data_IF_353069053004
#
_entry.id   IF_353069053004
#
_cell.length_a   1.000
_cell.length_b   1.000
_cell.length_c   1.000
_cell.angle_alpha   90.00
_cell.angle_beta   90.00
_cell.angle_gamma   90.00
#
_symmetry.space_group_name_H-M   'P 1'
#
loop_
_entity.id
_entity.type
_entity.pdbx_description
1 polymer ?
#
# COMPACT_ATOMS: atom_id res chain seq x y z
N UNK A 1 21.00 -22.06 -26.89
CA UNK A 1 20.38 -21.16 -26.55
C UNK A 1 20.72 -19.41 -26.55
N UNK A 2 20.00 -18.76 -27.19
CA UNK A 2 19.84 -17.38 -26.81
C UNK A 2 19.04 -16.99 -26.04
N UNK A 3 19.93 -16.23 -25.19
CA UNK A 3 18.85 -15.67 -23.63
C UNK A 3 18.16 -14.81 -24.68
N UNK A 4 16.35 -15.17 -23.75
CA UNK A 4 15.84 -14.15 -23.85
C UNK A 4 15.45 -12.93 -23.24
N UNK A 5 15.57 -11.61 -24.54
CA UNK A 5 15.41 -10.21 -23.56
C UNK A 5 14.69 -10.25 -22.30
N UNK A 6 15.35 -9.76 -21.33
CA UNK A 6 14.59 -9.11 -20.13
C UNK A 6 13.00 -9.31 -20.33
N UNK A 7 12.62 -8.58 -20.94
CA UNK A 7 10.81 -8.08 -21.40
C UNK A 7 10.13 -9.79 -21.98
N UNK A 8 10.79 -10.60 -22.52
CA UNK A 8 10.40 -12.11 -23.06
C UNK A 8 10.11 -12.92 -21.45
N UNK A 9 10.84 -12.61 -21.07
CA UNK A 9 11.07 -13.69 -19.38
C UNK A 9 10.05 -12.67 -18.76
N UNK A 10 9.87 -11.43 -18.64
CA UNK A 10 8.76 -10.79 -18.21
C UNK A 10 7.49 -10.98 -18.31
N UNK A 11 7.44 -11.22 -19.45
CA UNK A 11 5.96 -11.42 -20.43
C UNK A 11 5.88 -13.06 -20.05
N UNK A 12 6.59 -14.00 -19.88
CA UNK A 12 6.25 -15.52 -20.16
C UNK A 12 5.94 -15.50 -18.52
N UNK A 13 6.78 -15.25 -17.73
CA UNK A 13 6.55 -14.96 -16.18
C UNK A 13 4.97 -14.46 -15.75
N UNK A 14 4.27 -13.12 -16.04
CA UNK A 14 3.11 -12.85 -16.15
C UNK A 14 2.00 -13.14 -16.69
N UNK A 15 2.16 -14.74 -17.73
CA UNK A 15 1.66 -15.48 -18.55
C UNK A 15 1.99 -16.82 -17.31
N UNK A 16 1.93 -16.87 -16.63
CA UNK A 16 2.64 -18.11 -15.68
C UNK A 16 3.23 -18.99 -16.46
N UNK A 17 4.03 -18.60 -17.02
CA UNK A 17 5.15 -19.49 -17.85
C UNK A 17 6.13 -20.35 -17.16
N UNK A 18 6.41 -19.77 -15.61
CA UNK A 18 7.22 -20.21 -14.25
C UNK A 18 6.83 -20.28 -13.16
N UNK A 19 4.96 -20.62 -13.53
CA UNK A 19 4.32 -20.76 -12.47
C UNK A 19 4.41 -19.54 -11.02
N UNK A 20 3.28 -19.53 -10.17
CA UNK A 20 3.43 -18.73 -9.40
C UNK A 20 4.66 -17.92 -8.42
N UNK A 21 5.52 -18.78 -8.49
CA UNK A 21 6.86 -17.93 -7.99
C UNK A 21 7.16 -17.08 -9.47
N UNK A 22 7.20 -17.15 -10.84
CA UNK A 22 8.11 -16.00 -11.74
C UNK A 22 6.64 -14.90 -11.74
N UNK A 23 5.23 -15.56 -11.67
CA UNK A 23 4.07 -14.53 -11.29
C UNK A 23 4.62 -12.99 -10.46
N UNK A 24 5.23 -13.69 -8.90
CA UNK A 24 5.46 -12.66 -7.71
C UNK A 24 6.56 -12.25 -8.13
N UNK A 25 7.99 -13.13 -8.65
CA UNK A 25 9.11 -12.08 -9.16
C UNK A 25 8.58 -10.55 -10.31
N UNK A 26 8.02 -11.14 -11.36
CA UNK A 26 7.51 -10.44 -12.32
C UNK A 26 6.74 -9.07 -11.81
N UNK A 27 5.67 -9.16 -10.81
CA UNK A 27 5.06 -8.25 -10.32
C UNK A 27 6.06 -7.40 -9.35
N UNK A 28 7.01 -7.98 -8.76
CA UNK A 28 7.58 -7.48 -7.77
C UNK A 28 8.54 -6.74 -8.71
N UNK A 29 8.85 -7.11 -9.84
CA UNK A 29 9.95 -5.86 -10.69
C UNK A 29 9.60 -4.88 -11.24
N UNK A 30 7.87 -5.17 -11.80
CA UNK A 30 6.57 -4.25 -11.93
C UNK A 30 7.07 -2.85 -11.32
N UNK A 31 6.57 -3.39 -9.54
CA UNK A 31 6.33 -2.65 -8.69
C UNK A 31 7.05 -1.60 -8.45
N UNK A 32 8.56 -2.12 -8.54
CA UNK A 32 9.82 -1.33 -8.34
C UNK A 32 10.06 -0.61 -9.85
N UNK A 33 9.63 -0.95 -11.14
CA UNK A 33 9.74 -0.26 -11.98
C UNK A 33 8.85 1.06 -11.88
N UNK A 34 7.55 0.54 -11.52
CA UNK A 34 6.83 1.58 -11.70
C UNK A 34 6.82 2.73 -10.05
N UNK A 35 7.76 2.44 -9.11
CA UNK A 35 8.11 2.80 -7.97
C UNK A 35 9.12 4.46 -8.43
N UNK A 36 10.28 3.51 -9.68
CA UNK A 36 10.99 4.64 -9.95
C UNK A 36 10.91 5.74 -10.85
N UNK A 37 9.62 4.84 -11.92
CA UNK A 37 9.22 6.31 -12.67
C UNK A 37 8.10 7.02 -12.38
N UNK A 38 6.87 6.35 -11.34
CA UNK A 38 6.07 7.54 -11.22
C UNK A 38 6.44 8.23 -9.92
N UNK A 39 7.32 8.18 -9.02
CA UNK A 39 7.86 9.07 -7.98
C UNK A 39 8.36 10.55 -8.22
N UNK A 40 9.13 10.53 -9.26
CA UNK A 40 9.69 11.69 -10.23
C UNK A 40 8.73 12.23 -10.85
N UNK A 41 7.57 12.00 -11.48
CA UNK A 41 6.74 12.13 -12.27
C UNK A 41 5.56 12.87 -11.41
N UNK A 42 5.71 12.66 -9.77
CA UNK A 42 4.72 13.12 -8.82
C UNK A 42 5.08 14.14 -8.49
N UNK A 43 6.47 14.52 -8.42
CA UNK A 43 7.10 15.77 -7.89
C UNK A 43 6.46 16.80 -9.07
N UNK A 44 6.16 16.55 -10.34
CA UNK A 44 6.04 17.36 -11.29
C UNK A 44 4.24 17.34 -11.67
N UNK A 45 3.64 16.33 -11.44
CA UNK A 45 2.23 16.90 -11.41
C UNK A 45 1.21 16.03 -10.29
N UNK A 46 1.04 16.37 -9.78
CA UNK A 46 0.13 15.93 -8.99
C UNK A 46 -1.51 14.84 -9.78
N UNK A 47 -1.72 14.02 -9.05
CA UNK A 47 -2.34 12.70 -9.40
C UNK A 47 -3.77 13.81 -9.00
N UNK A 48 -4.48 13.40 -10.57
CA UNK A 48 -6.26 14.45 -10.61
C UNK A 48 -7.10 14.16 -10.04
N UNK A 49 -7.20 13.71 -8.51
CA UNK A 49 -8.17 13.70 -7.60
C UNK A 49 -8.23 14.20 -6.34
N UNK A 50 -9.14 14.76 -5.67
CA UNK A 50 -9.65 15.13 -4.46
C UNK A 50 -9.16 16.68 -4.86
N UNK A 51 -8.42 17.34 -3.91
CA UNK A 51 -8.14 18.75 -4.05
C UNK A 51 -6.99 19.11 -5.38
N UNK A 52 -6.58 18.07 -6.42
CA UNK A 52 -5.88 18.45 -7.22
C UNK A 52 -6.44 18.32 -8.84
N UNK A 53 -7.97 17.68 -8.67
CA UNK A 53 -8.62 17.25 -9.89
C UNK A 53 -10.04 17.13 -9.70
N UNK A 54 -10.74 17.79 -10.90
CA UNK A 54 -12.27 18.09 -11.15
C UNK A 54 -12.13 17.68 -12.64
N UNK A 55 -12.29 16.09 -13.30
CA UNK A 55 -12.63 16.07 -14.63
C UNK A 55 -13.51 16.01 -14.52
N UNK A 56 -13.89 16.86 -15.89
CA UNK A 56 -15.24 17.24 -16.77
C UNK A 56 -15.31 15.89 -17.53
N UNK A 57 -14.63 14.99 -17.94
CA UNK A 57 -14.96 13.78 -18.78
C UNK A 57 -14.19 12.28 -17.98
N UNK A 58 -14.92 11.19 -18.37
CA UNK A 58 -14.68 9.95 -17.50
C UNK A 58 -14.25 9.96 -16.09
N UNK A 59 -15.22 10.91 -15.61
CA UNK A 59 -15.23 10.73 -14.36
C UNK A 59 -16.31 9.53 -14.09
N UNK A 60 -15.75 9.17 -12.43
CA UNK A 60 -16.48 8.46 -11.30
C UNK A 60 -16.63 9.33 -10.00
N UNK A 61 -17.92 8.61 -9.11
CA UNK A 61 -18.06 8.95 -8.24
C UNK A 61 -16.97 8.35 -6.86
N UNK A 62 -16.22 9.60 -6.33
CA UNK A 62 -15.52 9.48 -5.32
C UNK A 62 -15.29 8.31 -4.20
N UNK A 63 -16.84 7.96 -4.19
CA UNK A 63 -17.13 7.08 -3.03
C UNK A 63 -17.20 5.88 -3.50
N UNK A 64 -17.59 5.41 -4.21
CA UNK A 64 -17.61 3.87 -5.01
C UNK A 64 -15.94 3.24 -5.71
N UNK A 65 -15.73 5.06 -6.43
CA UNK A 65 -14.15 4.44 -7.02
C UNK A 65 -13.24 4.16 -5.80
N UNK A 66 -13.65 5.03 -4.66
CA UNK A 66 -12.24 4.62 -3.63
C UNK A 66 -12.47 3.39 -3.33
N UNK A 67 -13.84 2.78 -2.73
CA UNK A 67 -14.06 1.22 -2.03
C UNK A 67 -14.11 0.61 -3.21
N UNK A 68 -14.07 0.25 -4.58
CA UNK A 68 -13.73 -0.51 -5.64
C UNK A 68 -11.93 -0.96 -5.70
N UNK A 69 -11.51 0.41 -5.98
CA UNK A 69 -10.05 0.33 -6.23
C UNK A 69 -9.44 -0.12 -4.73
N UNK A 70 -9.43 0.40 -3.24
CA UNK A 70 -9.18 -0.86 -2.07
C UNK A 70 -9.88 -1.72 -1.83
N UNK A 71 -10.80 -2.29 -1.86
CA UNK A 71 -11.43 -3.93 -1.63
C UNK A 71 -10.76 -4.61 -2.71
N UNK A 72 -10.49 -4.44 -3.32
CA UNK A 72 -9.18 -5.73 -4.52
C UNK A 72 -8.16 -5.83 -3.32
N UNK A 73 -7.64 -5.02 -2.95
CA UNK A 73 -6.28 -5.41 -2.17
C UNK A 73 -6.76 -6.79 -1.12
N UNK A 74 -7.50 -6.67 -0.30
CA UNK A 74 -7.86 -7.75 0.64
C UNK A 74 -7.90 -8.74 -0.06
N UNK A 75 -8.35 -8.82 -1.19
CA UNK A 75 -9.21 -9.59 -2.21
C UNK A 75 -8.04 -10.63 -3.06
N UNK A 76 -6.96 -9.97 -3.19
CA UNK A 76 -5.73 -10.38 -3.86
C UNK A 76 -4.65 -10.26 -2.49
N UNK A 77 -4.93 -10.02 -1.68
CA UNK A 77 -4.11 -10.71 -0.87
C UNK A 77 -4.32 -11.74 -0.22
N UNK A 78 -5.62 -12.15 -0.19
CA UNK A 78 -5.93 -13.50 0.38
C UNK A 78 -5.91 -14.89 -0.95
N UNK A 79 -5.76 -14.41 -2.03
CA UNK A 79 -5.89 -15.16 -3.15
C UNK A 79 -4.56 -15.30 -2.95
N UNK A 80 -2.87 -14.50 -3.30
CA UNK A 80 -1.68 -14.24 -2.29
C UNK A 80 -1.03 -15.52 -1.77
N UNK A 81 -1.66 -15.19 -0.65
CA UNK A 81 -1.90 -16.53 0.74
C UNK A 81 -1.90 -17.77 0.39
N UNK A 82 -2.85 -18.22 -0.67
CA UNK A 82 -3.63 -18.96 -0.59
C UNK A 82 -3.05 -19.76 -1.86
N UNK A 83 -2.18 -19.25 -2.64
CA UNK A 83 -1.60 -19.33 -3.67
C UNK A 83 -0.42 -20.85 -3.42
N UNK A 84 -0.32 -21.26 -4.51
CA UNK A 84 0.73 -22.64 -3.95
C UNK A 84 2.06 -22.40 -4.61
N UNK A 85 2.70 -21.96 -3.87
CA UNK A 85 4.47 -21.87 -4.42
C UNK A 85 4.76 -23.42 -5.58
N UNK A 86 4.55 -22.83 -6.62
CA UNK A 86 5.03 -23.77 -7.92
C UNK A 86 5.64 -22.80 -9.45
N UNK A 87 6.69 -23.57 -9.58
CA UNK A 87 7.68 -22.75 -10.81
C UNK A 87 7.04 -23.75 -11.96
N UNK A 88 6.55 -24.33 -12.09
CA UNK A 88 5.36 -25.22 -13.07
C UNK A 88 4.83 -23.98 -13.58
N UNK A 89 4.85 -23.91 -15.01
CA UNK A 89 3.89 -23.14 -15.86
C UNK A 89 2.11 -23.32 -15.45
N UNK A 90 1.95 -22.56 -15.01
CA UNK A 90 0.59 -22.63 -15.34
C UNK A 90 -0.54 -22.37 -16.48
N UNK A 91 -0.56 -23.23 -17.01
CA UNK A 91 -1.07 -23.56 -18.32
C UNK A 91 -2.10 -22.97 -18.08
N UNK A 92 -2.38 -22.52 -19.41
CA UNK A 92 -3.47 -22.08 -19.93
C UNK A 92 -4.76 -21.27 -18.74
N UNK A 93 -5.33 -20.23 -18.59
CA UNK A 93 -6.04 -19.57 -17.73
C UNK A 93 -7.02 -20.10 -16.45
N UNK A 94 -7.38 -21.34 -16.11
CA UNK A 94 -7.90 -22.23 -16.00
C UNK A 94 -7.20 -22.71 -14.60
N UNK A 95 -5.60 -22.83 -14.54
CA UNK A 95 -4.95 -23.49 -13.60
C UNK A 95 -4.52 -22.85 -12.25
N UNK A 96 -4.37 -21.32 -11.79
CA UNK A 96 -4.87 -20.84 -10.66
C UNK A 96 -5.93 -20.98 -10.13
N UNK A 97 -6.75 -20.43 -10.47
CA UNK A 97 -8.26 -20.68 -10.48
C UNK A 97 -8.94 -22.10 -10.48
N UNK A 98 -9.04 -22.94 -11.67
CA UNK A 98 -9.61 -24.52 -11.52
C UNK A 98 -9.12 -25.23 -10.86
N UNK A 99 -8.42 -25.33 -10.20
CA UNK A 99 -7.86 -26.42 -9.14
C UNK A 99 -8.19 -26.21 -7.75
N UNK A 100 -8.19 -25.08 -7.73
CA UNK A 100 -8.49 -24.77 -5.92
C UNK A 100 -10.20 -24.45 -5.70
N UNK A 101 -11.25 -24.23 -6.15
CA UNK A 101 -12.44 -23.61 -5.90
C UNK A 101 -13.14 -24.13 -5.30
N UNK A 102 -12.52 -25.13 -3.97
CA UNK A 102 -13.50 -25.97 -2.77
C UNK A 102 -14.03 -24.46 -2.45
N UNK A 103 -15.44 -24.42 -1.79
CA UNK A 103 -15.71 -23.71 -1.20
C UNK A 103 -15.19 -23.29 0.35
N UNK A 104 -13.83 -22.39 0.24
CA UNK A 104 -13.15 -22.75 1.77
C UNK A 104 -11.49 -22.20 1.58
N UNK A 105 -11.10 -22.42 0.08
CA UNK A 105 -9.61 -22.72 -0.44
C UNK A 105 -9.08 -20.94 0.33
N UNK A 106 -9.44 -19.73 0.40
CA UNK A 106 -9.41 -18.65 0.92
C UNK A 106 -9.26 -18.74 2.45
N UNK A 107 -9.49 -19.80 3.18
CA UNK A 107 -9.80 -19.61 4.63
C UNK A 107 -9.31 -20.59 4.71
N UNK A 108 -8.41 -21.61 3.94
CA UNK A 108 -7.30 -22.88 4.62
C UNK A 108 -6.41 -22.10 5.30
N UNK A 109 -5.73 -20.88 4.97
CA UNK A 109 -4.41 -20.80 5.64
C UNK A 109 -4.98 -20.33 6.81
N UNK A 110 -5.65 -20.11 7.28
CA UNK A 110 -6.24 -19.53 8.91
C UNK A 110 -6.21 -20.66 9.86
N UNK A 111 -5.98 -21.74 9.31
CA UNK A 111 -5.64 -22.85 10.17
C UNK A 111 -4.33 -23.52 10.10
N UNK A 112 -3.62 -23.33 9.21
CA UNK A 112 -2.61 -23.82 8.96
C UNK A 112 -0.76 -22.91 9.04
N UNK A 113 -1.75 -21.60 9.28
CA UNK A 113 -0.34 -20.44 9.40
C UNK A 113 0.05 -20.43 10.93
N UNK A 114 1.15 -20.42 11.14
CA UNK A 114 1.38 -19.93 12.52
C UNK A 114 1.27 -18.78 12.56
N UNK A 115 0.85 -18.51 14.22
CA UNK A 115 0.67 -17.42 15.10
C UNK A 115 0.54 -16.02 14.78
N UNK A 116 2.21 -16.16 14.26
CA UNK A 116 2.59 -14.73 13.81
C UNK A 116 2.47 -14.54 12.57
N UNK A 117 2.83 -15.16 11.40
CA UNK A 117 1.84 -15.19 10.24
C UNK A 117 0.17 -14.55 10.44
N UNK A 118 -0.54 -15.39 10.81
CA UNK A 118 -1.98 -15.14 11.43
C UNK A 118 -1.76 -13.55 11.90
N UNK A 119 -1.42 -13.45 13.14
CA UNK A 119 -1.15 -11.85 13.39
C UNK A 119 -0.96 -10.65 12.07
N UNK A 120 -0.20 -11.09 11.57
CA UNK A 120 0.15 -10.06 10.13
C UNK A 120 -1.04 -10.01 9.38
N UNK A 121 -1.53 -11.48 8.59
CA UNK A 121 -2.34 -11.20 7.88
C UNK A 121 -3.95 -10.83 8.27
N UNK A 122 -3.94 -11.05 10.18
CA UNK A 122 -5.56 -9.94 10.43
C UNK A 122 -4.85 -8.50 10.81
N UNK A 123 -3.64 -8.23 10.55
CA UNK A 123 -3.64 -7.15 10.71
C UNK A 123 -3.79 -6.54 9.44
N UNK A 124 -3.40 -6.69 8.28
CA UNK A 124 -3.49 -6.27 7.08
C UNK A 124 -4.85 -6.06 6.36
N UNK A 125 -6.00 -7.37 6.71
CA UNK A 125 -7.24 -7.30 6.68
C UNK A 125 -7.34 -6.20 7.62
N UNK A 126 -7.48 -5.85 8.97
CA UNK A 126 -7.95 -4.82 9.58
C UNK A 126 -7.92 -2.91 9.23
N UNK A 127 -6.47 -3.16 8.78
CA UNK A 127 -6.03 -1.91 7.94
C UNK A 127 -6.95 -1.62 6.79
N UNK A 128 -7.08 -2.90 5.81
CA UNK A 128 -8.13 -2.66 4.65
C UNK A 128 -9.46 -2.87 4.57
N UNK A 129 -10.10 -3.23 5.86
CA UNK A 129 -11.53 -3.31 6.02
C UNK A 129 -11.52 -1.80 6.49
N UNK A 130 -10.94 -0.98 7.28
CA UNK A 130 -10.67 0.45 7.63
C UNK A 130 -10.50 0.90 6.27
N UNK A 131 -9.81 0.85 5.33
CA UNK A 131 -9.27 1.92 4.57
C UNK A 131 -10.13 1.52 3.10
N UNK A 132 -11.20 0.39 3.14
CA UNK A 132 -12.17 0.00 1.73
C UNK A 132 -13.31 0.54 2.41
N UNK A 133 -13.92 -0.37 3.56
CA UNK A 133 -15.39 -0.41 3.84
C UNK A 133 -15.44 1.10 4.75
N UNK A 134 -14.73 0.96 6.14
CA UNK A 134 -15.30 2.06 6.88
C UNK A 134 -14.77 3.42 6.78
N UNK A 135 -13.64 3.83 6.22
CA UNK A 135 -13.06 5.12 5.65
C UNK A 135 -14.49 5.50 4.67
N UNK A 136 -15.13 4.52 3.55
CA UNK A 136 -16.14 5.07 2.50
C UNK A 136 -17.37 5.22 3.43
N UNK A 137 -17.82 4.58 4.47
CA UNK A 137 -18.87 4.93 5.16
C UNK A 137 -18.98 5.81 6.53
N UNK A 138 -17.15 6.36 6.77
CA UNK A 138 -17.56 7.63 7.42
C UNK A 138 -17.13 8.67 7.03
N UNK A 139 -16.86 8.73 5.52
CA UNK A 139 -15.96 9.76 4.72
C UNK A 139 -17.78 10.41 4.34
N UNK A 140 -18.19 11.74 4.65
CA UNK A 140 -19.52 12.41 4.10
C UNK A 140 -19.64 12.36 2.60
N UNK A 141 -18.28 12.44 1.71
CA UNK A 141 -18.40 13.11 0.47
C UNK A 141 -17.00 13.17 0.29
N UNK A 142 -16.95 12.08 -1.32
CA UNK A 142 -15.39 12.17 -1.89
C UNK A 142 -15.83 12.95 -3.22
N UNK A 143 -14.65 14.12 -3.19
CA UNK A 143 -14.82 14.53 -5.07
C UNK A 143 -14.56 13.07 -5.81
N UNK A 144 -15.52 14.18 -7.23
CA UNK A 144 -15.17 13.22 -7.96
C UNK A 144 -13.59 12.61 -8.85
N UNK A 145 -13.61 11.76 -9.30
CA UNK A 145 -12.01 11.03 -9.84
C UNK A 145 -11.96 10.64 -11.05
N UNK A 146 -11.23 10.76 -11.64
CA UNK A 146 -10.85 10.50 -13.44
C UNK A 146 -11.03 9.00 -13.13
N UNK A 147 -11.43 7.94 -13.84
CA UNK A 147 -11.64 6.77 -14.08
C UNK A 147 -9.96 5.69 -14.28
N UNK A 148 -8.99 6.61 -14.89
CA UNK A 148 -7.73 6.28 -14.87
C UNK A 148 -7.07 6.13 -13.30
N UNK A 149 -7.37 7.25 -12.32
CA UNK A 149 -7.42 6.73 -10.94
C UNK A 149 -7.60 5.54 -10.41
N UNK A 150 -8.66 5.44 -10.24
CA UNK A 150 -9.46 3.85 -9.77
C UNK A 150 -8.59 2.85 -10.39
N UNK A 151 -8.62 2.71 -11.90
CA UNK A 151 -7.90 1.74 -12.26
C UNK A 151 -6.15 1.59 -12.24
N UNK A 152 -5.72 2.32 -12.09
CA UNK A 152 -4.11 2.27 -11.70
C UNK A 152 -4.09 1.84 -10.43
N UNK A 153 -5.19 2.25 -9.36
CA UNK A 153 -5.01 2.00 -8.20
C UNK A 153 -5.15 0.47 -7.84
N UNK A 154 -6.80 -0.11 -9.11
CA UNK A 154 -6.49 -1.68 -8.89
C UNK A 154 -5.40 -2.24 -8.99
N UNK A 155 -5.07 -1.91 -10.45
CA UNK A 155 -3.66 -2.87 -10.62
C UNK A 155 -2.22 -2.78 -9.51
N UNK A 156 -2.16 -1.97 -9.14
CA UNK A 156 -1.20 -1.11 -7.93
C UNK A 156 -1.96 -2.28 -6.50
N UNK A 157 -3.21 -2.33 -6.24
CA UNK A 157 -3.18 -3.44 -4.93
C UNK A 157 -3.67 -4.84 -5.63
N UNK A 158 -3.80 -4.88 -6.80
CA UNK A 158 -3.51 -6.56 -7.00
C UNK A 158 -2.46 -6.74 -6.89
N UNK A 159 -1.16 -6.15 -7.47
CA UNK A 159 -0.03 -6.90 -7.75
C UNK A 159 0.83 -6.72 -6.08
N UNK A 160 0.25 -5.49 -5.53
CA UNK A 160 0.92 -5.52 -3.95
C UNK A 160 0.19 -6.31 -3.05
N UNK A 161 -0.82 -6.33 -3.54
CA UNK A 161 -2.02 -7.59 -2.49
C UNK A 161 -1.49 -9.03 -2.43
N UNK A 162 -1.22 -9.36 -3.90
CA UNK A 162 -1.22 -10.62 -4.02
C UNK A 162 0.45 -11.14 -3.60
N UNK A 163 1.47 -10.04 -3.92
CA UNK A 163 2.80 -10.23 -3.41
C UNK A 163 3.11 -10.32 -2.09
N UNK A 164 2.16 -9.12 -1.29
CA UNK A 164 2.05 -9.43 0.32
C UNK A 164 1.32 -10.71 0.91
N UNK A 165 0.49 -11.24 -0.12
CA UNK A 165 0.27 -12.70 0.80
C UNK A 165 0.94 -13.54 0.68
N UNK A 166 1.53 -13.79 -0.95
CA UNK A 166 2.52 -15.14 -1.19
C UNK A 166 3.63 -15.06 0.15
N UNK A 167 4.20 -13.74 -0.20
CA UNK A 167 5.49 -13.61 1.23
C UNK A 167 4.57 -14.20 2.39
N UNK A 168 3.75 -13.70 3.13
CA UNK A 168 3.01 -14.45 4.21
C UNK A 168 2.84 -15.64 4.20
N UNK A 169 2.44 -15.91 3.65
CA UNK A 169 1.70 -17.32 3.02
C UNK A 169 3.11 -18.34 2.99
N UNK A 170 4.17 -18.31 1.80
CA UNK A 170 5.16 -19.16 1.74
C UNK A 170 6.26 -19.37 2.55
N UNK A 171 6.55 -19.04 3.90
CA UNK A 171 7.47 -19.15 4.51
C UNK A 171 7.63 -20.62 4.78
N UNK A 172 6.42 -21.20 4.71
CA UNK A 172 6.12 -22.92 5.35
C UNK A 172 6.60 -23.89 4.54
N UNK A 173 6.98 -23.91 3.40
CA UNK A 173 7.56 -24.92 2.57
C UNK A 173 9.45 -25.36 2.68
N UNK A 174 9.94 -24.71 3.65
CA UNK A 174 11.25 -25.29 3.91
C UNK A 174 11.24 -26.08 5.09
N UNK A 175 11.58 -27.30 4.97
CA UNK A 175 11.58 -28.51 5.83
C UNK A 175 12.33 -28.40 7.48
N UNK A 176 13.31 -27.35 7.69
CA UNK A 176 13.60 -27.10 8.75
C UNK A 176 12.83 -26.59 9.84
N UNK A 177 12.08 -27.57 10.19
CA UNK A 177 11.68 -27.11 11.54
C UNK A 177 12.38 -27.11 12.76
N UNK A 178 14.12 -26.92 12.31
CA UNK A 178 14.78 -26.83 13.26
C UNK A 178 14.74 -25.23 13.68
N UNK A 179 14.82 -24.21 12.20
CA UNK A 179 14.99 -22.67 12.18
C UNK A 179 14.17 -21.45 12.98
N UNK A 180 12.59 -22.07 13.15
CA UNK A 180 11.92 -21.18 14.06
C UNK A 180 10.71 -22.09 14.91
N UNK A 181 10.66 -20.93 15.82
CA UNK A 181 10.00 -21.44 16.95
C UNK A 181 8.44 -21.57 16.93
N UNK A 182 7.76 -22.10 17.79
CA UNK A 182 5.99 -22.74 17.72
C UNK A 182 5.16 -21.92 17.05
N UNK A 183 5.53 -20.24 17.61
CA UNK A 183 4.85 -19.35 17.00
C UNK A 183 4.98 -18.72 15.40
N UNK A 184 6.18 -19.58 14.85
CA UNK A 184 6.67 -19.22 13.63
C UNK A 184 7.46 -17.92 13.20
N UNK A 185 8.38 -17.49 14.26
CA UNK A 185 9.12 -16.61 14.49
C UNK A 185 10.19 -17.20 14.31
N UNK A 186 11.55 -16.71 13.88
CA UNK A 186 12.78 -17.08 14.14
C UNK A 186 13.38 -17.23 14.85
N UNK A 187 13.81 -17.93 15.85
CA UNK A 187 14.81 -18.77 17.23
C UNK A 187 15.95 -17.68 17.84
N UNK A 188 15.95 -16.62 16.98
CA UNK A 188 16.39 -15.95 17.80
C UNK A 188 16.23 -14.69 18.65
N UNK A 189 16.60 -14.21 19.85
CA UNK A 189 16.30 -13.73 20.48
C UNK A 189 16.25 -12.45 21.00
N UNK A 190 16.39 -12.21 19.25
CA UNK A 190 15.57 -10.20 19.24
C UNK A 190 14.48 -10.23 18.12
N UNK A 191 14.11 -11.85 17.42
CA UNK A 191 12.63 -12.03 16.87
C UNK A 191 11.47 -11.46 17.33
N UNK A 192 11.64 -12.14 18.66
CA UNK A 192 9.67 -11.98 19.23
C UNK A 192 9.94 -10.21 19.82
N UNK A 193 11.39 -9.92 19.88
CA UNK A 193 10.97 -8.46 20.59
C UNK A 193 10.46 -7.87 19.65
N UNK A 194 11.66 -8.21 18.16
CA UNK A 194 11.06 -7.07 16.99
C UNK A 194 9.87 -7.27 16.48
N UNK A 195 9.37 -8.37 16.16
CA UNK A 195 7.80 -8.78 16.15
C UNK A 195 7.07 -7.75 16.49
N UNK A 196 6.88 -8.02 18.15
CA UNK A 196 5.77 -7.57 19.02
C UNK A 196 6.28 -5.65 19.18
N UNK A 197 7.28 -5.26 18.99
CA UNK A 197 7.73 -3.59 18.61
C UNK A 197 7.41 -3.04 17.36
N UNK A 198 7.09 -4.19 16.38
CA UNK A 198 6.76 -4.14 14.78
C UNK A 198 5.38 -3.91 15.01
N UNK A 199 4.39 -4.64 15.24
CA UNK A 199 3.28 -4.84 15.82
C UNK A 199 2.33 -3.75 16.63
N UNK A 200 3.21 -3.13 17.73
CA UNK A 200 3.01 -2.53 18.61
C UNK A 200 3.35 -0.64 17.74
N UNK A 201 4.19 -0.60 17.14
CA UNK A 201 4.13 0.24 16.22
C UNK A 201 3.25 0.60 14.80
N UNK A 202 2.65 -0.66 14.39
CA UNK A 202 1.91 -0.56 13.29
C UNK A 202 0.32 -0.24 14.28
N UNK A 203 0.02 -1.05 15.40
CA UNK A 203 -0.96 -0.71 15.63
C UNK A 203 -1.28 0.82 15.88
N UNK A 204 -0.04 1.94 16.55
CA UNK A 204 0.03 2.87 16.81
C UNK A 204 -0.68 3.70 15.60
N UNK A 205 0.13 3.48 14.79
CA UNK A 205 0.04 4.47 13.13
C UNK A 205 -1.22 4.00 12.47
N UNK A 206 -1.96 2.39 12.91
CA UNK A 206 -3.23 2.87 12.04
C UNK A 206 -4.11 3.48 13.01
N UNK A 207 -4.43 3.59 14.31
CA UNK A 207 -5.00 4.24 15.45
C UNK A 207 -4.57 5.71 14.89
N UNK A 208 -3.60 5.97 14.53
CA UNK A 208 -3.27 7.98 14.54
C UNK A 208 -3.82 7.66 13.29
N UNK A 209 -3.52 6.86 11.96
CA UNK A 209 -4.26 7.17 11.06
C UNK A 209 -5.72 7.06 11.01
N UNK A 210 -6.32 6.66 11.56
CA UNK A 210 -8.02 6.45 11.48
C UNK A 210 -8.41 7.91 12.86
N UNK A 211 -7.35 8.78 13.35
CA UNK A 211 -7.93 9.45 14.17
C UNK A 211 -7.78 10.50 13.24
N UNK A 212 -7.03 10.83 12.73
CA UNK A 212 -6.51 12.14 11.94
C UNK A 212 -7.50 11.86 10.79
N UNK A 213 -7.85 11.00 10.02
CA UNK A 213 -8.93 10.81 9.14
C UNK A 213 -10.14 11.43 9.81
N UNK A 214 -10.42 10.69 11.17
CA UNK A 214 -11.78 11.19 11.66
C UNK A 214 -11.92 12.49 11.93
N UNK A 215 -10.54 13.36 12.47
CA UNK A 215 -11.12 14.61 12.48
C UNK A 215 -11.05 15.66 10.64
N UNK A 216 -10.46 15.31 9.84
CA UNK A 216 -10.77 15.86 8.69
C UNK A 216 -12.48 15.38 8.03
N UNK A 217 -13.03 13.99 8.19
CA UNK A 217 -14.07 13.95 8.01
C UNK A 217 -15.51 14.48 9.09
N UNK A 218 -14.74 15.13 10.17
CA UNK A 218 -15.44 15.88 11.26
C UNK A 218 -15.89 16.95 10.75
N UNK A 219 -14.42 18.07 9.89
CA UNK A 219 -14.93 19.00 9.56
C UNK A 219 -15.27 19.06 8.26
N UNK A 220 -15.71 18.32 7.63
CA UNK A 220 -16.50 18.16 6.32
C UNK A 220 -18.19 17.91 6.53
N UNK A 221 -17.94 17.45 8.11
CA UNK A 221 -19.57 17.55 8.53
C UNK A 221 -19.89 18.72 8.98
N UNK A 222 -19.31 19.35 9.47
CA UNK A 222 -19.55 20.30 9.73
C UNK A 222 -20.05 22.25 9.06
N UNK A 223 -18.55 21.97 8.27
CA UNK A 223 -18.55 22.64 6.49
C UNK A 223 -20.32 22.26 5.73
N UNK A 224 -20.48 20.63 5.90
CA UNK A 224 -21.95 20.43 5.16
C UNK A 224 -23.08 21.14 5.63
N UNK A 225 -22.94 21.02 7.10
CA UNK A 225 -24.20 21.87 8.39
C UNK A 225 -24.55 23.36 7.54
N UNK A 226 -23.31 23.71 8.04
CA UNK A 226 -23.03 25.89 7.91
C UNK A 226 -23.33 25.93 6.61
N UNK A 227 -23.53 25.31 5.53
CA UNK A 227 -23.97 25.31 4.10
C UNK A 227 -25.29 25.02 3.60
N UNK A 228 -26.54 24.75 4.51
CA UNK A 228 -27.59 24.57 4.40
C UNK A 228 -28.10 25.68 4.20
N UNK A 229 -29.05 26.08 3.53
CA UNK A 229 -29.72 27.66 3.49
C UNK A 229 -30.74 27.90 4.73
N UNK A 230 -30.24 28.58 5.60
CA UNK A 230 -31.14 30.02 5.44
C UNK A 230 -31.92 30.70 4.31
N UNK A 231 -33.25 30.81 4.27
CA UNK A 231 -33.43 31.04 3.23
C UNK A 231 -33.12 32.81 2.79
N UNK A 232 -32.01 32.72 2.12
CA UNK A 232 -32.09 34.18 1.74
C UNK A 232 -31.26 33.82 0.09
N UNK A 233 -31.72 34.65 -0.76
CA UNK A 233 -31.14 34.81 -2.00
C UNK A 233 -29.79 34.44 -2.93
N UNK A 234 -30.61 33.72 -4.29
CA UNK A 234 -29.75 32.93 -5.45
C UNK A 234 -28.42 34.34 -5.64
N UNK A 235 -27.38 34.22 -5.54
CA UNK A 235 -26.28 34.97 -6.17
C UNK A 235 -26.25 34.73 -7.55
N UNK A 236 -27.05 35.41 -8.39
CA UNK A 236 -27.16 35.70 -10.00
C UNK A 236 -25.83 35.81 -10.16
N UNK A 237 -24.97 35.40 -11.01
CA UNK A 237 -23.44 36.10 -11.38
C UNK A 237 -22.56 34.37 -11.80
N UNK A 238 -21.86 34.17 -13.41
CA UNK A 238 -21.78 33.51 -13.82
C UNK A 238 -19.71 33.22 -13.84
N UNK A 239 -19.38 33.98 -12.39
CA UNK A 239 -18.07 34.14 -12.06
C UNK A 239 -17.62 34.03 -10.66
N UNK A 240 -18.14 32.87 -10.45
CA UNK A 240 -17.54 33.02 -9.00
C UNK A 240 -16.26 32.07 -8.87
N UNK A 241 -15.54 32.86 -8.55
CA UNK A 241 -13.87 32.37 -8.87
C UNK A 241 -14.03 31.17 -8.06
N UNK A 242 -13.23 30.14 -8.89
CA UNK A 242 -12.80 28.73 -8.19
C UNK A 242 -11.83 28.45 -7.24
N UNK A 243 -11.40 29.46 -6.78
CA UNK A 243 -11.12 30.11 -5.50
C UNK A 243 -11.94 30.03 -4.37
N UNK A 244 -12.36 30.90 -4.41
CA UNK A 244 -13.78 31.13 -3.48
C UNK A 244 -14.35 29.81 -3.03
N UNK A 245 -14.84 29.00 -4.43
CA UNK A 245 -15.49 27.87 -3.82
C UNK A 245 -14.68 26.75 -2.92
N UNK A 246 -13.61 27.21 -3.37
CA UNK A 246 -12.51 26.03 -2.51
C UNK A 246 -12.43 26.08 -1.17
N UNK A 247 -12.00 27.57 -0.93
CA UNK A 247 -12.22 28.27 0.23
C UNK A 247 -13.29 27.63 1.10
N UNK A 248 -14.74 27.98 0.68
CA UNK A 248 -16.19 27.43 1.22
C UNK A 248 -16.06 25.75 1.18
N UNK A 249 -15.17 24.89 0.41
CA UNK A 249 -15.48 23.79 0.32
C UNK A 249 -14.76 22.77 1.35
N UNK A 250 -13.29 23.52 1.61
CA UNK A 250 -12.53 22.39 2.78
C UNK A 250 -12.10 23.74 3.94
N UNK A 251 -11.56 23.18 5.03
CA UNK A 251 -11.04 24.22 5.92
C UNK A 251 -9.55 23.62 6.55
N UNK A 252 -8.89 24.32 7.56
CA UNK A 252 -7.49 23.67 8.28
C UNK A 252 -7.93 23.10 9.34
N UNK A 253 -7.39 22.25 9.06
CA UNK A 253 -7.36 21.45 10.64
C UNK A 253 -7.04 22.17 11.89
N UNK A 254 -7.67 22.00 12.90
CA UNK A 254 -7.24 22.76 14.43
C UNK A 254 -6.02 22.13 15.01
N UNK A 255 -5.18 22.95 15.14
CA UNK A 255 -3.57 22.79 15.78
C UNK A 255 -3.83 21.46 17.17
N UNK A 256 -5.33 22.06 18.16
CA UNK A 256 -5.40 21.32 18.93
C UNK A 256 -5.83 19.94 18.80
N UNK A 257 -5.77 19.04 17.65
CA UNK A 257 -6.12 18.06 16.69
C UNK A 257 -5.39 16.89 16.83
N UNK A 258 -4.65 16.58 18.18
CA UNK A 258 -3.17 15.65 17.65
C UNK A 258 -2.34 16.39 16.89
N UNK A 259 -1.65 14.91 15.74
CA UNK A 259 -0.35 15.74 14.64
C UNK A 259 -0.44 17.13 14.19
N UNK A 260 -2.15 17.37 14.11
CA UNK A 260 -1.96 18.62 13.21
C UNK A 260 -1.29 20.02 13.53
N UNK A 261 -1.25 19.69 15.15
CA UNK A 261 -0.26 20.56 16.29
C UNK A 261 1.17 20.76 15.35
N UNK A 262 1.83 19.89 14.90
CA UNK A 262 2.90 19.70 13.91
C UNK A 262 3.28 19.81 12.53
N UNK A 263 2.27 19.01 11.84
CA UNK A 263 2.80 18.51 10.69
C UNK A 263 1.04 18.80 9.91
N UNK A 264 1.19 19.56 8.26
CA UNK A 264 -0.12 19.35 7.55
C UNK A 264 -0.66 18.31 7.32
N UNK A 265 -0.10 17.01 6.77
CA UNK A 265 -0.37 15.82 6.63
C UNK A 265 -0.14 14.95 7.49
N UNK A 266 -0.81 14.91 9.10
CA UNK A 266 -0.30 13.81 9.98
C UNK A 266 -0.98 11.83 9.30
N UNK A 267 -2.14 12.04 8.93
CA UNK A 267 -2.51 10.72 8.65
C UNK A 267 -1.11 10.13 7.63
N UNK A 268 -0.67 10.43 6.84
CA UNK A 268 0.75 10.75 5.79
C UNK A 268 1.39 10.09 6.87
N UNK A 269 1.78 10.40 7.96
CA UNK A 269 3.26 10.17 8.68
C UNK A 269 2.46 8.79 9.78
N UNK A 270 1.44 8.86 10.36
CA UNK A 270 0.73 7.95 10.33
C UNK A 270 0.21 6.42 9.81
N UNK A 271 0.34 6.49 8.13
CA UNK A 271 0.26 5.40 7.42
C UNK A 271 1.34 4.50 7.27
N UNK A 272 2.70 5.86 7.17
CA UNK A 272 4.00 5.34 7.43
C UNK A 272 4.59 4.28 8.28
N UNK A 273 4.39 4.90 9.37
CA UNK A 273 4.63 3.82 10.50
C UNK A 273 3.89 3.11 10.49
N UNK A 274 3.10 3.01 10.08
CA UNK A 274 1.86 1.32 10.65
C UNK A 274 2.52 0.59 9.42
N UNK A 275 3.16 0.77 8.08
CA UNK A 275 3.57 0.02 7.51
C UNK A 275 5.03 -0.32 7.73
N UNK A 276 5.48 0.59 7.99
CA UNK A 276 7.18 0.29 8.74
C UNK A 276 7.21 -0.63 10.06
N UNK A 277 5.86 -0.66 10.98
CA UNK A 277 5.70 -1.58 11.94
C UNK A 277 5.58 -3.17 11.42
N UNK A 278 4.54 -2.89 9.91
CA UNK A 278 4.29 -4.33 9.76
C UNK A 278 5.47 -4.93 9.02
N UNK A 279 6.28 -4.35 8.49
CA UNK A 279 7.65 -4.68 7.86
C UNK A 279 8.48 -5.17 9.47
N UNK A 280 8.42 -4.57 10.30
CA UNK A 280 9.95 -5.12 11.08
C UNK A 280 9.14 -6.28 11.54
N UNK A 281 7.71 -6.01 12.07
CA UNK A 281 7.22 -7.51 12.05
C UNK A 281 7.79 -8.76 11.48
N UNK A 282 7.71 -8.31 10.41
CA UNK A 282 7.60 -9.29 8.83
C UNK A 282 9.02 -9.88 9.01
N UNK A 283 10.30 -9.57 9.50
CA UNK A 283 11.44 -9.33 9.42
C UNK A 283 11.58 -10.69 10.62
N UNK A 284 10.51 -10.66 11.24
CA UNK A 284 10.58 -11.75 12.48
C UNK A 284 10.44 -13.13 12.07
N UNK A 285 9.86 -13.25 10.67
CA UNK A 285 9.33 -14.52 10.73
C UNK A 285 10.48 -15.59 10.28
N UNK A 286 9.84 -16.68 10.73
CA UNK A 286 10.78 -17.71 10.52
C UNK A 286 9.86 -18.51 9.54
N UNK A 287 10.43 -19.64 8.66
CA UNK A 287 11.55 -19.26 8.12
C UNK A 287 10.87 -18.34 6.92
N UNK A 288 11.92 -17.42 6.39
CA UNK A 288 11.57 -16.14 5.49
C UNK A 288 11.20 -17.18 4.66
N UNK A 289 10.25 -16.73 3.59
CA UNK A 289 9.12 -17.03 2.36
C UNK A 289 10.08 -17.72 1.19
N UNK A 290 11.01 -16.20 1.15
CA UNK A 290 11.86 -16.48 0.18
C UNK A 290 13.48 -16.33 1.03
N UNK A 291 14.37 -17.01 0.47
CA UNK A 291 15.62 -16.90 1.30
C UNK A 291 16.62 -15.58 1.49
N UNK A 292 16.31 -15.21 2.51
CA UNK A 292 17.04 -14.39 3.16
C UNK A 292 18.48 -14.34 3.26
N UNK A 293 18.93 -15.46 1.80
CA UNK A 293 20.09 -15.52 1.35
C UNK A 293 20.07 -15.97 -0.25
N UNK A 294 19.70 -15.48 -1.08
CA UNK A 294 19.45 -16.06 -2.31
C UNK A 294 20.57 -15.18 -3.39
N UNK A 295 21.73 -15.66 -3.19
CA UNK A 295 23.08 -15.41 -4.19
C UNK A 295 23.35 -16.57 -4.88
N UNK A 296 21.93 -17.57 -5.07
CA UNK A 296 22.16 -18.74 -5.39
C UNK A 296 20.88 -19.37 -6.25
N UNK A 297 21.03 -19.34 -7.19
CA UNK A 297 20.01 -20.19 -7.89
C UNK A 297 20.57 -21.77 -8.05
N UNK A 298 19.53 -22.62 -7.77
CA UNK A 298 20.00 -23.81 -7.79
C UNK A 298 19.76 -24.57 -8.91
N UNK A 299 20.09 -24.72 -9.91
CA UNK A 299 20.12 -25.17 -11.14
C UNK A 299 20.52 -26.95 -10.76
N UNK A 300 19.36 -27.90 -11.21
CA UNK A 300 19.79 -29.15 -11.52
C UNK A 300 20.16 -29.77 -13.30
N UNK A 301 21.73 -29.71 -13.07
CA UNK A 301 22.06 -30.56 -13.75
C UNK A 301 22.26 -31.77 -13.70
N UNK A 302 22.32 -32.47 -14.68
CA UNK A 302 22.33 -34.38 -14.17
C UNK A 302 23.55 -34.59 -13.30
N UNK A 303 23.56 -34.88 -11.97
CA UNK A 303 24.80 -35.27 -11.19
C UNK A 303 25.01 -34.82 -9.94
N UNK A 304 24.04 -33.59 -9.61
CA UNK A 304 24.12 -32.70 -8.39
C UNK A 304 23.79 -31.45 -8.06
N UNK A 305 23.64 -31.19 -7.08
CA UNK A 305 23.39 -29.40 -7.20
C UNK A 305 24.63 -28.54 -6.30
N UNK A 306 24.95 -27.81 -7.43
CA UNK A 306 26.09 -26.99 -7.05
C UNK A 306 25.62 -25.67 -7.28
N UNK A 307 25.82 -24.76 -6.15
CA UNK A 307 25.58 -23.17 -5.65
C UNK A 307 26.30 -22.33 -7.00
N UNK A 308 26.07 -21.39 -7.58
CA UNK A 308 26.59 -21.07 -8.92
C UNK A 308 26.28 -19.38 -8.75
N UNK A 309 27.44 -18.85 -7.90
CA UNK A 309 27.18 -17.28 -7.56
C UNK A 309 26.62 -17.00 -8.85
N UNK A 310 25.41 -15.53 -9.03
CA UNK A 310 25.76 -14.34 -9.83
C UNK A 310 26.75 -13.37 -9.91
N UNK A 311 27.17 -12.64 -11.25
CA UNK A 311 27.97 -11.91 -11.56
C UNK A 311 27.53 -10.65 -10.85
N UNK A 312 28.83 -10.32 -10.26
CA UNK A 312 28.63 -8.82 -9.22
C UNK A 312 27.96 -7.72 -9.99
N UNK A 313 28.22 -7.73 -11.41
CA UNK A 313 27.10 -6.13 -12.05
C UNK A 313 25.83 -6.73 -11.77
N UNK A 314 25.31 -8.01 -11.89
CA UNK A 314 23.90 -8.49 -11.32
C UNK A 314 23.74 -8.92 -10.27
N UNK A 315 24.79 -8.47 -9.23
CA UNK A 315 24.33 -8.76 -8.18
C UNK A 315 23.47 -7.66 -7.17
N UNK A 316 22.33 -7.51 -6.92
CA UNK A 316 22.03 -6.38 -6.71
C UNK A 316 22.17 -5.92 -5.15
N UNK A 317 22.12 -4.39 -4.73
CA UNK A 317 22.31 -4.30 -3.42
C UNK A 317 22.10 -5.29 -2.46
N UNK A 318 21.64 -6.50 -2.22
CA UNK A 318 21.17 -7.64 -2.25
C UNK A 318 20.16 -7.18 -1.09
N UNK A 319 18.77 -7.68 -1.32
CA UNK A 319 17.75 -8.57 -1.10
C UNK A 319 16.59 -7.85 -0.51
N UNK A 320 16.39 -6.14 0.56
CA UNK A 320 15.98 -6.26 1.48
C UNK A 320 15.00 -5.30 0.52
N UNK A 321 14.92 -5.00 -0.08
CA UNK A 321 13.77 -4.05 -0.94
C UNK A 321 13.49 -5.01 -2.07
N UNK A 322 13.27 -6.29 -2.33
CA UNK A 322 12.72 -7.40 -2.71
C UNK A 322 11.77 -7.95 -1.95
N UNK A 323 11.60 -7.42 -0.76
CA UNK A 323 10.56 -7.75 0.01
C UNK A 323 9.81 -7.14 -0.18
N UNK A 324 8.48 -7.57 -0.38
CA UNK A 324 7.50 -7.21 -0.54
C UNK A 324 6.92 -5.95 0.51
N UNK A 325 6.97 -6.55 1.86
CA UNK A 325 6.56 -5.25 2.68
C UNK A 325 7.42 -3.95 2.73
N UNK A 326 8.74 -4.42 2.47
CA UNK A 326 9.64 -3.05 2.30
C UNK A 326 9.78 -2.29 1.23
N UNK A 327 9.34 -2.70 -0.17
CA UNK A 327 9.06 -2.65 -1.47
C UNK A 327 7.36 -1.67 -0.75
N UNK A 328 6.33 -2.16 -0.08
CA UNK A 328 5.55 -1.42 0.08
C UNK A 328 5.67 0.16 0.45
N UNK A 329 6.42 -0.12 1.97
CA UNK A 329 7.16 1.25 2.89
C UNK A 329 7.67 2.32 1.53
N UNK A 330 8.58 1.57 0.92
CA UNK A 330 9.50 2.25 -0.08
C UNK A 330 8.33 3.61 -0.45
N UNK A 331 7.08 2.70 -1.40
CA UNK A 331 6.26 3.06 -2.52
C UNK A 331 5.48 4.05 -1.70
N UNK A 332 4.85 3.79 -0.83
CA UNK A 332 3.83 4.79 0.19
C UNK A 332 5.02 6.04 0.51
N UNK A 333 5.89 5.96 0.43
CA UNK A 333 6.81 7.46 0.97
C UNK A 333 7.13 7.79 -0.41
N UNK A 334 7.51 7.39 -1.16
CA UNK A 334 8.31 7.81 -2.60
C UNK A 334 6.46 8.59 -3.18
N UNK A 335 5.24 7.56 -3.15
CA UNK A 335 4.59 8.27 -4.41
C UNK A 335 3.47 9.19 -3.40
N UNK A 336 3.48 9.17 -1.50
CA UNK A 336 2.99 10.73 -1.08
C UNK A 336 3.69 11.02 -0.55
N UNK A 337 4.77 11.46 -0.67
CA UNK A 337 5.84 12.70 -0.62
C UNK A 337 6.06 13.47 -1.28
N UNK A 338 5.47 13.82 -2.53
CA UNK A 338 5.51 14.92 -3.41
C UNK A 338 4.18 15.58 -3.62
N UNK A 339 2.95 14.44 -3.16
CA UNK A 339 1.40 14.81 -2.63
C UNK A 339 1.91 15.49 -1.42
N UNK A 340 2.20 14.99 -0.54
CA UNK A 340 1.98 16.10 0.70
C UNK A 340 2.50 17.40 0.50
N UNK A 341 3.75 17.48 0.03
CA UNK A 341 4.51 19.13 -0.46
C UNK A 341 3.27 19.83 -1.21
N UNK A 342 2.99 18.98 -2.49
CA UNK A 342 2.17 19.87 -3.06
C UNK A 342 0.87 20.21 -2.18
N UNK A 343 0.00 19.44 -1.49
CA UNK A 343 -1.16 19.53 -0.24
C UNK A 343 -0.54 20.77 0.83
N UNK A 344 0.50 20.68 0.92
CA UNK A 344 1.41 21.64 1.78
C UNK A 344 1.20 23.12 1.25
N UNK A 345 1.57 23.05 0.17
CA UNK A 345 1.55 24.27 -0.67
C UNK A 345 0.33 24.72 -1.27
N UNK A 346 -0.56 23.98 -1.24
CA UNK A 346 -1.82 24.24 -1.57
C UNK A 346 -2.56 24.79 -0.78
N UNK A 347 -2.51 24.37 0.25
CA UNK A 347 -2.65 25.12 1.77
C UNK A 347 -2.53 26.66 1.97
N UNK A 348 -1.27 27.02 1.82
CA UNK A 348 -0.70 27.99 1.89
C UNK A 348 -1.42 29.23 0.60
N UNK A 349 -1.31 28.75 -0.70
CA UNK A 349 -2.15 29.40 -1.63
C UNK A 349 -3.71 29.93 -1.48
N UNK A 350 -4.37 28.55 -0.59
CA UNK A 350 -5.91 28.48 -1.09
C UNK A 350 -6.58 29.70 0.39
N UNK A 351 -5.74 29.65 1.60
CA UNK A 351 -6.25 30.39 2.67
C UNK A 351 -4.97 31.55 2.97
N UNK A 352 -4.42 31.61 2.30
CA UNK A 352 -3.28 32.79 1.99
C UNK A 352 -2.45 32.80 3.05
N UNK A 353 -1.41 33.04 2.96
CA UNK A 353 0.07 33.05 3.86
C UNK A 353 -0.22 33.77 5.38
N UNK A 354 -0.98 34.74 5.48
CA UNK A 354 -1.24 35.32 6.63
C UNK A 354 -1.57 34.20 7.47
N UNK A 355 -3.46 34.43 7.07
CA UNK A 355 -3.82 33.11 7.62
C UNK A 355 -3.49 31.90 7.95
N UNK A 356 -2.86 31.24 7.09
CA UNK A 356 -2.26 30.00 7.30
C UNK A 356 -1.37 30.11 8.65
N UNK A 357 -0.36 30.97 8.54
CA UNK A 357 0.47 31.16 9.46
C UNK A 357 -0.11 31.80 10.66
N UNK A 358 -1.14 32.28 10.44
CA UNK A 358 -1.83 32.42 12.17
C UNK A 358 -2.38 31.45 12.82
N UNK A 359 -2.81 30.27 11.93
CA UNK A 359 -3.44 28.98 12.22
C UNK A 359 -1.77 28.00 13.22
N UNK A 360 -0.99 28.52 12.88
CA UNK A 360 0.57 28.24 13.10
C UNK A 360 1.45 27.28 12.20
N UNK A 361 2.32 27.68 11.77
CA UNK A 361 2.94 27.21 10.71
C UNK A 361 3.39 25.65 10.96
N UNK A 362 3.08 24.65 10.25
CA UNK A 362 3.40 23.22 10.24
C UNK A 362 4.68 22.83 9.26
N UNK A 363 5.11 21.76 10.36
CA UNK A 363 6.08 20.57 9.09
C UNK A 363 4.73 19.92 7.68
N UNK A 364 5.84 19.33 6.64
CA UNK A 364 4.85 19.10 5.96
C UNK A 364 4.38 17.35 6.11
N UNK A 365 5.36 16.63 6.72
CA UNK A 365 5.23 15.18 7.51
C UNK A 365 5.71 14.82 8.23
N UNK A 366 7.07 15.11 8.93
CA UNK A 366 7.96 15.00 9.40
C UNK A 366 8.09 15.87 10.45
N UNK A 367 7.93 16.11 11.69
CA UNK A 367 8.60 17.03 12.11
C UNK A 367 9.86 17.42 12.56
N UNK A 368 9.89 18.90 12.85
CA UNK A 368 11.48 19.04 12.57
C UNK A 368 12.45 18.91 11.91
N UNK A 369 11.61 18.48 10.90
CA UNK A 369 12.53 18.39 9.77
C UNK A 369 11.64 18.59 7.66
N UNK A 370 10.62 18.13 8.26
CA UNK A 370 10.24 17.98 6.48
C UNK A 370 8.36 18.18 6.60
#
# INVERSE_FOLDING_TARGET
MHPLPYLDLLKSALQGGYGTVGLYSALQRLLLSFTLLAAPICCIIDAPFGRFGTPKWCSVSGTWGWLVMEIVAPIAFLVGLSAPLTTSPLLGSSSLLASSWHAGWLLEPFHHLPRARLVLVVAFLIHYANRSLLSTWRNPSRAKMHLAVPLSAILFNCANGFTLGMYIGGGLVTERRRDFDDDGLAREPWARALFWTGMTVWALGLASNIYHDEVLYSLKRQSGRSAKPTTSLSPSGDTANSHSQQQHRYSIPPRSKGLYRFVSHPSYLSEWLEWLGYHLASLSLGPAPFPSFAATLLLRTGGGKRPVPLPQALQPWREWYLQPTALFVLMEVAIMSPRATSGHRWYERTFGRKEWQAHGQRWVVIPWLW
#
